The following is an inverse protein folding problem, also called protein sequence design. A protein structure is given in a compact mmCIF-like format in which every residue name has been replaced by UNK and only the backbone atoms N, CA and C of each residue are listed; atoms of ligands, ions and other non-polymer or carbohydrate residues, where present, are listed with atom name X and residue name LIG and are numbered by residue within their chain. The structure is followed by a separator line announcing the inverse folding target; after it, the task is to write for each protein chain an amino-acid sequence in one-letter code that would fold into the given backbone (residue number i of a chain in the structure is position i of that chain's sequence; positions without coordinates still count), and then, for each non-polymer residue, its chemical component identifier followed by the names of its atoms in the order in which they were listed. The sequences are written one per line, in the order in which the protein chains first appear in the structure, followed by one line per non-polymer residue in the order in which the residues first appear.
data_IF_198442116210
#
_entry.id   IF_198442116210
#
_cell.length_a   1.000
_cell.length_b   1.000
_cell.length_c   1.000
_cell.angle_alpha   90.00
_cell.angle_beta   90.00
_cell.angle_gamma   90.00
#
_symmetry.space_group_name_H-M   'P 1'
#
loop_
_entity.id
_entity.type
_entity.pdbx_description
1 polymer ?
#
# COMPACT_ATOMS: atom_id res chain seq x y z
N UNK A 1 -11.81 3.63 -3.72
CA UNK A 1 -11.08 3.08 -4.82
C UNK A 1 -11.90 1.88 -5.52
N UNK A 2 -12.42 2.17 -6.59
CA UNK A 2 -12.83 0.46 -6.79
C UNK A 2 -12.18 -0.63 -7.88
N UNK A 3 -11.94 -1.61 -7.18
CA UNK A 3 -10.75 -2.81 -7.41
C UNK A 3 -11.54 -3.48 -8.69
N UNK A 4 -12.43 -3.57 -8.70
CA UNK A 4 -12.74 -4.05 -9.92
C UNK A 4 -12.59 -3.55 -11.36
N UNK A 5 -12.18 -2.60 -11.58
CA UNK A 5 -11.11 -1.86 -12.59
C UNK A 5 -9.99 -2.69 -13.07
N UNK A 6 -9.30 -3.14 -12.28
CA UNK A 6 -7.56 -4.31 -12.00
C UNK A 6 -8.70 -5.64 -12.64
N UNK A 7 -7.67 -6.13 -13.35
CA UNK A 7 -7.59 -7.23 -13.68
C UNK A 7 -7.52 -8.68 -12.76
N UNK A 8 -8.25 -9.27 -12.61
CA UNK A 8 -7.99 -10.72 -11.20
C UNK A 8 -6.99 -11.25 -11.15
N UNK A 9 -6.91 -11.66 -12.57
CA UNK A 9 -5.68 -12.64 -12.25
C UNK A 9 -4.23 -11.70 -13.31
N UNK A 10 -3.18 -12.31 -12.54
CA UNK A 10 -1.50 -11.24 -13.13
C UNK A 10 -2.05 -11.83 -14.96
N UNK A 11 -1.02 -11.46 -15.73
CA UNK A 11 -1.12 -11.86 -17.41
C UNK A 11 -0.16 -12.95 -17.58
N UNK A 12 0.93 -12.86 -16.65
CA UNK A 12 2.29 -13.64 -17.08
C UNK A 12 2.86 -13.95 -15.27
N UNK A 13 3.85 -14.97 -15.05
CA UNK A 13 4.71 -14.51 -14.30
C UNK A 13 5.61 -13.68 -14.06
N UNK A 14 6.15 -12.96 -14.99
CA UNK A 14 6.77 -11.80 -15.46
C UNK A 14 6.71 -10.84 -15.09
N UNK A 15 5.00 -10.22 -15.73
CA UNK A 15 4.20 -8.83 -15.00
C UNK A 15 4.00 -9.66 -13.42
N UNK A 16 3.92 -10.34 -12.60
CA UNK A 16 3.72 -10.42 -11.47
C UNK A 16 4.86 -10.28 -10.57
N UNK A 17 5.86 -10.61 -10.97
CA UNK A 17 7.51 -10.35 -10.84
C UNK A 17 7.69 -9.04 -10.55
N UNK A 18 7.60 -8.69 -11.85
CA UNK A 18 7.61 -7.26 -11.47
C UNK A 18 6.61 -6.08 -11.28
N UNK A 19 5.34 -6.14 -10.76
CA UNK A 19 4.78 -5.70 -10.10
C UNK A 19 4.78 -5.89 -8.71
N UNK A 20 5.43 -7.07 -8.17
CA UNK A 20 6.11 -7.25 -6.74
C UNK A 20 7.32 -6.41 -6.53
N UNK A 21 8.19 -6.57 -7.68
CA UNK A 21 9.23 -5.47 -7.73
C UNK A 21 8.79 -3.94 -7.31
N UNK A 22 7.80 -3.11 -7.75
CA UNK A 22 7.34 -2.01 -7.49
C UNK A 22 6.65 -2.00 -6.25
N UNK A 23 5.99 -2.99 -5.64
CA UNK A 23 5.65 -3.26 -4.68
C UNK A 23 6.52 -3.35 -3.57
N UNK A 24 7.76 -4.11 -3.66
CA UNK A 24 8.59 -3.65 -2.72
C UNK A 24 9.77 -2.61 -2.42
N UNK A 25 9.59 -1.60 -3.92
CA UNK A 25 10.56 -0.62 -4.12
C UNK A 25 10.41 0.43 -3.30
N UNK A 26 8.98 0.64 -3.11
CA UNK A 26 8.32 2.17 -2.93
C UNK A 26 8.71 2.28 -1.63
N UNK A 27 8.68 2.40 -0.70
CA UNK A 27 9.37 2.46 0.80
C UNK A 27 10.31 3.17 0.32
N UNK A 28 11.35 2.46 -0.24
CA UNK A 28 13.01 2.59 -0.83
C UNK A 28 12.90 4.37 -1.43
N UNK A 29 12.03 4.48 -2.38
CA UNK A 29 11.40 5.66 -3.34
C UNK A 29 10.73 6.86 -1.98
N UNK A 30 10.20 6.64 -1.50
CA UNK A 30 9.60 7.56 -0.34
C UNK A 30 10.99 8.26 0.41
N UNK A 31 11.60 7.08 1.23
CA UNK A 31 12.69 7.49 1.87
C UNK A 31 13.45 8.34 1.30
N UNK A 32 14.16 8.04 -0.11
CA UNK A 32 15.27 8.82 -0.79
C UNK A 32 14.24 10.22 -1.13
N UNK A 33 12.88 10.40 -1.07
CA UNK A 33 12.19 11.91 -1.49
C UNK A 33 12.11 12.14 -0.12
N UNK A 34 11.89 11.93 1.13
CA UNK A 34 11.98 12.46 2.46
C UNK A 34 13.10 12.64 2.98
N UNK A 35 13.91 12.32 2.95
CA UNK A 35 15.55 12.13 3.91
C UNK A 35 16.00 13.65 3.34
N UNK A 36 15.90 13.99 2.25
CA UNK A 36 16.09 15.17 1.71
C UNK A 36 15.73 16.77 2.00
N UNK A 37 14.84 16.48 3.19
CA UNK A 37 14.11 18.22 3.50
C UNK A 37 13.38 18.11 4.22
N UNK A 38 13.83 19.22 5.25
CA UNK A 38 13.45 19.44 6.12
C UNK A 38 11.69 19.94 5.89
N UNK A 39 10.77 18.93 6.84
CA UNK A 39 9.06 19.31 6.96
C UNK A 39 8.68 20.25 7.87
N UNK A 40 8.23 21.51 7.47
CA UNK A 40 7.66 22.24 8.35
C UNK A 40 6.15 22.87 7.57
N UNK A 41 5.49 23.23 7.95
CA UNK A 41 4.02 23.65 7.84
C UNK A 41 3.05 23.11 7.02
N UNK A 42 2.60 23.60 5.87
CA UNK A 42 1.70 22.76 4.98
C UNK A 42 2.18 21.55 4.71
N UNK A 43 3.65 21.91 4.71
CA UNK A 43 4.05 20.47 3.47
C UNK A 43 3.94 19.28 4.23
N UNK A 44 4.53 19.44 5.83
CA UNK A 44 4.66 18.36 6.89
C UNK A 44 3.47 17.51 6.73
N UNK A 45 2.34 18.77 7.28
CA UNK A 45 0.70 18.14 7.54
C UNK A 45 0.14 16.98 6.27
N UNK A 46 0.30 17.97 4.83
CA UNK A 46 0.14 17.40 3.39
C UNK A 46 1.04 15.90 3.21
N UNK A 47 2.25 15.53 3.72
CA UNK A 47 3.08 14.36 3.54
C UNK A 47 2.83 13.78 4.82
N UNK A 48 2.20 14.32 5.91
CA UNK A 48 1.55 13.53 6.61
C UNK A 48 0.30 12.63 6.69
N UNK A 49 -0.84 13.72 5.51
CA UNK A 49 -1.74 13.02 5.33
C UNK A 49 -1.50 11.52 4.34
N UNK A 50 -0.58 12.39 3.11
CA UNK A 50 -0.41 11.30 2.32
C UNK A 50 0.09 9.89 3.03
N UNK A 51 1.29 10.17 3.64
CA UNK A 51 1.48 8.96 4.44
C UNK A 51 0.60 8.08 5.34
N UNK A 52 -0.28 8.36 5.68
CA UNK A 52 -1.48 8.45 6.50
C UNK A 52 -2.22 7.36 5.63
N UNK A 53 -2.55 7.76 4.78
CA UNK A 53 -3.40 7.40 3.34
C UNK A 53 -2.54 5.75 3.37
N UNK A 54 -1.20 5.64 2.86
CA UNK A 54 -0.68 4.63 2.60
C UNK A 54 -1.02 3.71 4.06
N UNK A 55 -0.80 3.80 5.50
CA UNK A 55 -0.90 3.06 6.76
C UNK A 55 -2.06 2.45 6.65
N UNK A 56 -3.14 3.55 6.43
CA UNK A 56 -4.62 2.94 6.38
C UNK A 56 -4.65 1.84 5.38
N UNK A 57 -4.26 1.79 3.97
CA UNK A 57 -3.98 0.97 2.80
C UNK A 57 -3.52 0.08 3.42
N UNK A 58 -2.20 -0.28 3.73
CA UNK A 58 -1.67 -1.48 4.48
C UNK A 58 -1.92 -2.13 5.47
N UNK A 59 -2.89 -1.85 6.30
CA UNK A 59 -3.58 -2.11 7.19
C UNK A 59 -4.61 -2.88 6.79
N UNK A 60 -5.53 -2.82 5.41
CA UNK A 60 -6.45 -2.89 5.25
C UNK A 60 -6.09 -4.08 4.36
N UNK A 61 -4.67 -3.69 3.88
CA UNK A 61 -4.24 -5.02 2.42
C UNK A 61 -3.52 -6.60 3.64
N UNK A 62 -3.44 -6.11 4.67
CA UNK A 62 -3.06 -7.13 6.02
C UNK A 62 -4.17 -7.89 6.27
N UNK A 63 -5.39 -7.02 6.57
CA UNK A 63 -6.52 -7.97 6.97
C UNK A 63 -6.51 -8.43 5.78
N UNK A 64 -6.83 -7.98 4.81
CA UNK A 64 -7.23 -9.04 3.22
C UNK A 64 -6.16 -10.13 3.04
N UNK A 65 -5.05 -9.82 2.70
CA UNK A 65 -4.37 -11.24 2.53
C UNK A 65 -4.55 -12.29 3.82
N UNK A 66 -4.52 -12.23 5.52
CA UNK A 66 -4.60 -12.66 6.32
C UNK A 66 -6.16 -13.89 6.06
N UNK A 67 -7.20 -13.02 5.24
CA UNK A 67 -8.15 -13.64 5.06
C UNK A 67 -8.16 -14.51 3.71
N UNK A 68 -7.68 -14.26 2.71
CA UNK A 68 -7.32 -14.89 1.77
C UNK A 68 -6.57 -16.07 1.84
N UNK A 69 -5.47 -15.97 2.76
CA UNK A 69 -4.67 -17.05 3.40
C UNK A 69 -5.78 -18.05 4.07
N UNK A 70 -6.53 -17.79 4.95
CA UNK A 70 -7.40 -18.30 5.95
C UNK A 70 -8.38 -19.22 5.26
N UNK A 71 -8.99 -18.68 4.21
CA UNK A 71 -10.11 -18.79 3.20
C UNK A 71 -11.59 -18.15 4.15
N UNK A 72 -11.22 -17.15 4.93
CA UNK A 72 -12.49 -16.63 5.30
C UNK A 72 -13.08 -15.24 4.96
N UNK A 73 -14.05 -15.19 4.98
CA UNK A 73 -14.39 -13.74 5.01
C UNK A 73 -14.29 -12.63 5.05
N UNK A 74 -13.79 -11.69 5.20
CA UNK A 74 -13.30 -10.44 5.46
C UNK A 74 -13.86 -9.92 6.75
N UNK A 75 -13.18 -9.55 8.33
CA UNK A 75 -13.82 -8.56 9.14
C UNK A 75 -13.02 -7.44 9.17
N UNK A 76 -14.31 -6.69 8.38
CA UNK A 76 -13.47 -5.56 8.42
C UNK A 76 -13.14 -4.54 9.35
N UNK A 77 -12.16 -4.26 10.36
CA UNK A 77 -12.38 -3.71 11.37
C UNK A 77 -12.59 -2.17 10.85
N UNK A 78 -13.49 -1.67 11.38
CA UNK A 78 -14.02 0.07 10.87
C UNK A 78 -13.08 0.71 11.99
N UNK A 79 -12.25 0.15 12.73
CA UNK A 79 -11.54 1.15 14.14
C UNK A 79 -10.23 0.91 13.45
N UNK A 80 -9.28 0.84 12.77
CA UNK A 80 -8.23 0.86 12.13
C UNK A 80 -7.65 2.33 12.65
N UNK A 81 -7.22 3.08 13.80
CA UNK A 81 -7.09 4.18 14.28
C UNK A 81 -5.28 4.22 13.34
N UNK A 82 -5.16 5.30 13.07
CA UNK A 82 -3.94 5.72 12.30
C UNK A 82 -3.35 6.98 13.15
N UNK A 83 -2.79 6.49 14.70
CA UNK A 83 -2.60 7.38 15.18
C UNK A 83 -1.12 7.98 15.17
N UNK A 84 -0.48 8.39 14.12
CA UNK A 84 0.67 9.24 14.10
C UNK A 84 -0.08 10.94 13.66
N UNK A 85 0.30 11.96 14.08
CA UNK A 85 0.59 12.83 13.29
C UNK A 85 1.86 13.61 12.23
N UNK A 86 3.05 12.35 13.25
CA UNK A 86 4.23 12.83 12.71
C UNK A 86 4.33 12.07 11.17
N UNK A 87 5.10 12.94 10.16
CA UNK A 87 5.23 11.81 8.94
C UNK A 87 5.99 10.46 8.78
N UNK A 88 7.48 11.36 9.63
CA UNK A 88 8.40 9.86 9.92
C UNK A 88 7.78 8.85 10.47
N UNK A 89 7.11 9.21 11.77
CA UNK A 89 6.35 7.83 12.08
C UNK A 89 5.69 6.99 11.34
N UNK A 90 4.92 8.07 10.63
CA UNK A 90 3.57 7.46 9.84
C UNK A 90 5.06 6.51 8.46
N UNK A 91 5.78 7.07 8.03
CA UNK A 91 6.70 6.45 6.95
C UNK A 91 7.19 5.06 7.30
N UNK A 92 7.85 5.00 8.54
CA UNK A 92 8.11 3.91 9.52
C UNK A 92 7.03 2.85 9.54
N UNK A 93 6.15 2.97 9.88
CA UNK A 93 4.95 2.09 10.03
C UNK A 93 4.75 1.94 8.68
N UNK A 94 4.45 2.41 8.09
CA UNK A 94 3.95 1.75 6.41
C UNK A 94 5.34 1.18 5.89
N UNK A 95 6.38 1.27 5.84
CA UNK A 95 7.68 0.60 5.37
C UNK A 95 7.19 -1.30 6.16
N UNK A 96 7.21 -0.85 7.43
CA UNK A 96 7.29 -2.52 8.51
C UNK A 96 6.04 -2.71 7.70
N UNK A 97 4.66 -2.81 7.68
CA UNK A 97 3.96 -3.13 6.71
C UNK A 97 3.73 -3.84 5.87
N UNK A 98 4.33 -2.55 4.58
CA UNK A 98 4.56 -2.93 3.42
C UNK A 98 5.46 -4.77 3.31
N UNK A 99 6.88 -4.36 4.18
CA UNK A 99 7.46 -5.90 4.19
C UNK A 99 7.02 -6.32 4.80
N UNK A 100 6.18 -7.07 5.78
CA UNK A 100 5.19 -8.00 6.22
C UNK A 100 4.62 -8.39 5.03
N UNK A 101 3.72 -7.67 4.34
CA UNK A 101 2.63 -7.97 3.26
C UNK A 101 3.59 -8.64 2.27
N UNK A 102 4.50 -8.02 1.63
CA UNK A 102 5.49 -8.60 1.00
C UNK A 102 6.29 -10.01 1.26
N UNK A 103 6.40 -10.15 2.15
CA UNK A 103 6.90 -11.48 2.67
C UNK A 103 5.81 -12.85 2.92
N UNK A 104 4.96 -12.16 3.16
CA UNK A 104 3.75 -12.63 3.16
C UNK A 104 3.07 -13.43 1.83
N UNK A 105 3.69 -12.79 0.23
CA UNK A 105 2.94 -13.10 -1.16
C UNK A 105 4.68 -13.66 -1.15
N UNK A 106 5.48 -13.20 -0.97
CA UNK A 106 6.59 -14.09 -2.02
C UNK A 106 6.77 -15.21 -1.76
N UNK A 107 7.05 -15.79 -0.35
CA UNK A 107 7.08 -16.75 -0.04
C UNK A 107 5.94 -18.02 -0.61
N UNK A 108 5.34 -17.64 -1.51
CA UNK A 108 4.07 -18.97 -1.99
C UNK A 108 4.53 -18.60 -3.47
N UNK A 109 4.77 -18.46 -4.55
CA UNK A 109 4.85 -18.26 -5.17
C UNK A 109 3.48 -17.98 -6.03
N UNK A 110 3.14 -19.23 -7.08
CA UNK A 110 1.95 -19.21 -7.70
C UNK A 110 0.80 -19.04 -7.09
N UNK A 111 1.06 -19.66 -5.77
CA UNK A 111 -0.26 -20.23 -4.45
C UNK A 111 -0.73 -18.89 -5.04
N UNK A 112 -0.21 -17.72 -4.61
CA UNK A 112 -0.89 -16.45 -4.17
C UNK A 112 -1.87 -16.15 -5.78
N UNK A 113 -1.88 -16.91 -6.61
CA UNK A 113 -2.27 -16.20 -7.90
C UNK A 113 -4.16 -17.04 -7.37
N UNK A 114 -4.24 -17.86 -6.67
CA UNK A 114 -5.70 -18.27 -6.98
C UNK A 114 -6.06 -17.55 -5.29
N UNK A 115 -5.61 -16.61 -4.95
CA UNK A 115 -5.73 -15.90 -3.76
C UNK A 115 -7.07 -15.05 -3.49
N UNK A 116 -8.04 -15.24 -2.94
CA UNK A 116 -8.90 -14.83 -2.74
C UNK A 116 -10.14 -13.98 -2.10
N UNK A 117 -10.70 -13.53 -1.78
CA UNK A 117 -11.45 -12.92 -0.20
C UNK A 117 -12.80 -11.93 -0.57
N UNK A 118 -14.09 -12.25 -0.20
CA UNK A 118 -15.37 -11.42 0.00
C UNK A 118 -14.76 -10.12 0.95
N UNK A 119 -14.93 -9.24 0.34
CA UNK A 119 -14.94 -7.87 0.36
C UNK A 119 -15.55 -7.27 0.77
N UNK A 120 -16.57 -7.24 2.32
CA UNK A 120 -17.76 -6.04 1.98
C UNK A 120 -18.04 -4.81 1.31
N UNK A 121 -18.79 -4.64 0.25
CA UNK A 121 -19.26 -3.38 -0.24
C UNK A 121 -18.03 -3.49 -1.90
N UNK A 122 -17.35 -4.36 -1.47
CA UNK A 122 -15.91 -4.38 -3.08
C UNK A 122 -16.77 -5.95 -3.54
N UNK A 123 -17.04 -6.94 -3.33
CA UNK A 123 -17.31 -8.38 -3.70
C UNK A 123 -16.08 -9.02 -3.78
N UNK A 124 -16.15 -10.10 -4.45
CA UNK A 124 -14.99 -10.75 -4.31
C UNK A 124 -13.55 -9.59 -4.74
N UNK A 125 -12.31 -9.44 -4.06
CA UNK A 125 -11.47 -8.97 -4.49
C UNK A 125 -9.90 -10.09 -4.33
N UNK A 126 -8.93 -9.82 -5.38
CA UNK A 126 -8.00 -10.97 -5.61
C UNK A 126 -6.68 -10.31 -5.11
N UNK A 127 -5.59 -11.12 -4.31
CA UNK A 127 -4.43 -10.67 -4.29
C UNK A 127 -3.96 -9.64 -5.50
N UNK A 128 -4.14 -10.17 -6.63
CA UNK A 128 -3.29 -9.71 -7.39
C UNK A 128 -4.14 -8.03 -7.81
N UNK A 129 -5.48 -8.03 -7.59
CA UNK A 129 -5.96 -6.71 -6.94
C UNK A 129 -5.73 -5.70 -6.37
N UNK A 130 -5.09 -6.24 -5.63
CA UNK A 130 -4.65 -5.94 -3.94
C UNK A 130 -3.43 -5.36 -4.39
N UNK A 131 -3.05 -5.64 -4.68
CA UNK A 131 -1.04 -5.17 -5.05
C UNK A 131 -0.90 -4.42 -6.26
N UNK A 132 -1.97 -4.62 -7.19
CA UNK A 132 -1.72 -3.37 -8.47
C UNK A 132 -2.55 -2.21 -7.93
N UNK A 133 -3.71 -2.08 -6.87
CA UNK A 133 -4.24 -0.74 -6.66
C UNK A 133 -3.46 -0.15 -5.01
N UNK A 134 -2.71 -0.99 -4.49
CA UNK A 134 -1.38 -0.42 -3.40
C UNK A 134 -0.50 0.17 -4.37
N UNK A 135 -0.28 -0.49 -5.78
CA UNK A 135 1.39 0.24 -6.40
C UNK A 135 0.85 1.36 -7.23
N UNK A 136 -0.56 1.51 -7.47
CA UNK A 136 -1.15 2.52 -7.62
C UNK A 136 -1.13 3.84 -7.25
N UNK A 137 -1.63 3.36 -5.68
CA UNK A 137 -1.90 4.28 -4.60
C UNK A 137 -0.05 5.24 -4.14
N UNK A 138 0.58 3.81 -4.09
CA UNK A 138 2.08 4.36 -3.94
C UNK A 138 2.79 5.56 -5.31
N UNK A 139 2.40 5.07 -6.38
CA UNK A 139 2.52 6.12 -7.41
C UNK A 139 1.92 7.32 -7.51
N UNK A 140 0.76 7.65 -7.03
CA UNK A 140 -0.02 8.79 -6.64
C UNK A 140 0.53 9.32 -5.08
N UNK A 141 0.60 9.02 -4.39
CA UNK A 141 1.41 9.12 -2.93
C UNK A 141 2.77 9.85 -3.41
N UNK A 142 3.74 8.82 -4.00
CA UNK A 142 5.03 9.79 -4.35
C UNK A 142 4.85 10.67 -5.44
N UNK A 143 3.91 11.40 -6.12
CA UNK A 143 3.89 12.14 -7.25
C UNK A 143 3.31 13.62 -6.00
N UNK A 144 2.40 12.96 -5.00
CA UNK A 144 1.87 14.03 -4.39
C UNK A 144 3.14 14.56 -2.94
N UNK A 145 3.72 13.48 -2.75
CA UNK A 145 4.77 14.23 -1.75
C UNK A 145 5.77 15.06 -2.96
N UNK A 146 6.34 14.84 -3.52
CA UNK A 146 7.23 15.33 -4.48
C UNK A 146 6.56 16.89 -5.02
N UNK A 147 5.35 17.21 -4.78
CA UNK A 147 4.72 18.31 -5.47
C UNK A 147 4.62 18.95 -4.30
N UNK A 148 4.34 18.83 -2.86
CA UNK A 148 4.14 19.35 -1.44
C UNK A 148 5.71 19.83 -1.34
N UNK A 149 6.79 19.09 -1.46
CA UNK A 149 8.05 19.61 -0.97
C UNK A 149 8.60 20.29 -2.66
N UNK A 150 8.01 20.25 -3.68
CA UNK A 150 8.33 21.22 -4.72
C UNK A 150 8.40 23.11 -4.45
N UNK A 151 6.31 22.50 -3.94
CA UNK A 151 5.72 24.19 -3.59
C UNK A 151 6.82 24.89 -1.92
N UNK A 152 7.05 23.57 -0.85
CA UNK A 152 7.79 24.32 -0.18
C UNK A 152 9.46 24.90 0.01
N UNK A 153 10.00 24.47 -1.54
CA UNK A 153 11.24 25.27 -1.48
C UNK A 153 11.02 26.88 -2.39
N UNK A 154 9.93 27.04 -2.56
CA UNK A 154 9.56 28.47 -3.32
C UNK A 154 9.37 29.67 -2.19
#
# INVERSE_FOLDING_TARGET
MTLSRYPATPPSEVEWEELLVRYELTPRALHATLDDVALEGDARDRVGDLLRALVANELQVTELFAAMRDGLPVQVDPRIEVMSAEPRAAYERFAALRGRNFAAVQRRGLEVWGWSAEAPGQGTVTAHQLILASTALDAETLAGVREALREAAV
#
